data_IF_980891577871
#
_entry.id   IF_980891577871
#
_cell.length_a   1.000
_cell.length_b   1.000
_cell.length_c   1.000
_cell.angle_alpha   90.00
_cell.angle_beta   90.00
_cell.angle_gamma   90.00
#
_symmetry.space_group_name_H-M   'P 1'
#
loop_
_entity.id
_entity.type
_entity.pdbx_description
1 polymer ?
#
# COMPACT_ATOMS: atom_id res chain seq x y z
N UNK A 1 9.50 22.12 -2.52
CA UNK A 1 9.52 21.46 -1.57
C UNK A 1 9.11 19.65 -1.65
N UNK A 2 9.96 19.26 -1.25
CA UNK A 2 9.51 17.69 -0.92
C UNK A 2 8.41 17.83 -0.73
N UNK A 3 7.82 16.76 -0.51
CA UNK A 3 6.49 16.52 0.21
C UNK A 3 6.86 15.23 1.40
N UNK A 4 6.90 15.35 2.81
CA UNK A 4 6.81 14.30 4.20
C UNK A 4 6.21 13.48 4.33
N UNK A 5 4.26 13.84 2.99
CA UNK A 5 3.35 12.80 3.57
C UNK A 5 2.54 13.05 1.96
N UNK A 6 2.12 11.90 1.65
CA UNK A 6 1.62 11.60 0.24
C UNK A 6 0.63 10.23 0.65
N UNK A 7 -0.92 10.25 0.12
CA UNK A 7 -1.44 9.63 -0.52
C UNK A 7 -1.18 8.83 -1.19
N UNK A 8 -1.34 7.54 -1.41
CA UNK A 8 -0.87 6.50 -2.40
C UNK A 8 -1.03 6.24 -3.59
N UNK A 9 -2.70 7.02 -3.45
CA UNK A 9 -3.39 7.16 -4.82
C UNK A 9 -3.11 8.01 -5.91
N UNK A 10 -2.47 8.85 -5.39
CA UNK A 10 -1.72 9.95 -5.94
C UNK A 10 -0.26 10.12 -6.76
N UNK A 11 0.01 8.92 -6.22
CA UNK A 11 1.39 8.14 -6.65
C UNK A 11 1.05 7.58 -7.61
N UNK A 12 0.16 6.95 -8.50
CA UNK A 12 -0.15 6.25 -9.53
C UNK A 12 -0.01 6.58 -10.90
N UNK A 13 1.08 6.69 -11.93
CA UNK A 13 0.81 7.58 -12.96
C UNK A 13 1.73 8.58 -12.80
N UNK A 14 2.76 8.53 -11.41
CA UNK A 14 3.60 10.24 -11.50
C UNK A 14 4.48 9.46 -12.03
N UNK A 15 5.37 10.57 -12.62
CA UNK A 15 6.75 10.68 -13.53
C UNK A 15 8.09 10.47 -12.52
N UNK A 16 9.08 9.36 -13.16
CA UNK A 16 10.02 9.22 -12.24
C UNK A 16 11.21 10.23 -12.67
N UNK A 17 12.04 10.66 -12.42
CA UNK A 17 12.98 11.79 -12.81
C UNK A 17 14.32 11.29 -12.11
N UNK A 18 15.22 11.51 -12.90
CA UNK A 18 16.83 11.32 -12.37
C UNK A 18 17.06 12.85 -11.95
N UNK A 19 18.48 12.81 -11.24
CA UNK A 19 18.61 14.00 -11.03
C UNK A 19 19.15 14.96 -12.03
N UNK A 20 19.24 14.56 -13.26
CA UNK A 20 19.42 15.57 -14.51
C UNK A 20 18.13 16.06 -15.01
N UNK A 21 16.92 15.62 -14.55
CA UNK A 21 15.61 16.26 -14.64
C UNK A 21 14.86 15.01 -15.88
N UNK A 22 16.04 14.16 -16.39
CA UNK A 22 14.82 13.49 -17.03
C UNK A 22 14.05 11.98 -17.13
N UNK A 23 13.03 11.98 -17.73
CA UNK A 23 12.07 10.89 -17.12
C UNK A 23 12.70 9.59 -17.87
N UNK A 24 12.46 8.94 -16.48
CA UNK A 24 13.01 7.74 -16.30
C UNK A 24 11.80 6.50 -16.75
N UNK A 25 10.62 7.02 -16.09
CA UNK A 25 9.44 5.90 -15.81
C UNK A 25 8.37 6.41 -15.30
N UNK A 26 7.24 6.28 -14.73
CA UNK A 26 6.21 6.28 -14.41
C UNK A 26 6.27 5.18 -13.13
N UNK A 27 5.24 5.61 -11.82
CA UNK A 27 5.26 4.69 -10.98
C UNK A 27 3.97 3.99 -11.11
N UNK A 28 3.98 2.64 -11.19
CA UNK A 28 2.62 1.52 -10.99
C UNK A 28 2.03 1.45 -9.68
N UNK A 29 2.75 1.03 -8.96
CA UNK A 29 2.14 0.84 -7.30
C UNK A 29 3.30 1.21 -6.34
N UNK A 30 3.14 1.05 -5.11
CA UNK A 30 4.07 0.87 -4.09
C UNK A 30 3.81 -0.23 -3.27
N UNK A 31 5.04 -0.39 -3.19
CA UNK A 31 5.26 -1.92 -2.39
C UNK A 31 5.36 -1.58 -0.65
N UNK A 32 4.19 -2.43 0.17
CA UNK A 32 4.17 -2.56 1.47
C UNK A 32 4.49 -3.41 1.99
N UNK A 33 5.69 -3.52 3.14
CA UNK A 33 5.71 -4.64 3.80
C UNK A 33 4.97 -4.20 5.20
N UNK A 34 4.36 -5.30 5.41
CA UNK A 34 3.64 -5.64 7.27
C UNK A 34 4.32 -6.02 8.03
N UNK A 35 4.33 -4.93 9.22
CA UNK A 35 4.83 -5.16 10.70
C UNK A 35 4.08 -5.94 11.38
N UNK A 36 4.86 -6.65 12.51
CA UNK A 36 4.16 -7.44 13.39
C UNK A 36 3.07 -6.33 14.67
N UNK A 37 3.74 -5.29 14.93
CA UNK A 37 2.83 -4.20 15.99
C UNK A 37 3.02 -2.91 15.64
N UNK A 38 3.95 -2.60 14.46
CA UNK A 38 4.01 -1.53 13.83
C UNK A 38 2.84 -1.20 12.59
N UNK A 39 2.58 -0.12 12.10
CA UNK A 39 2.06 0.16 10.63
C UNK A 39 3.16 -0.38 9.88
N UNK A 40 2.37 -0.88 8.68
CA UNK A 40 3.08 -1.31 7.29
C UNK A 40 4.10 0.12 6.63
N UNK A 41 5.10 -0.71 6.51
CA UNK A 41 5.83 0.45 5.75
C UNK A 41 6.10 0.61 4.17
N UNK A 42 6.67 1.69 3.27
CA UNK A 42 6.88 1.68 2.09
C UNK A 42 8.45 1.21 2.11
N UNK A 43 8.80 -0.46 1.10
CA UNK A 43 9.99 -1.00 0.57
C UNK A 43 10.33 -0.14 -0.65
N UNK A 44 9.63 0.27 -1.39
CA UNK A 44 9.61 0.69 -3.13
C UNK A 44 8.68 0.80 -3.81
N UNK A 45 8.92 1.01 -5.04
CA UNK A 45 7.91 1.31 -6.09
C UNK A 45 7.99 0.77 -7.40
N UNK A 46 7.18 0.12 -7.75
CA UNK A 46 7.07 -0.49 -9.15
C UNK A 46 6.62 0.82 -10.44
N UNK A 47 7.91 0.62 -10.86
CA UNK A 47 7.71 1.84 -11.88
C UNK A 47 8.55 1.03 -13.07
N UNK A 48 7.29 1.36 -14.04
CA UNK A 48 7.53 1.31 -15.59
C UNK A 48 8.09 1.77 -16.37
N UNK A 49 9.17 1.09 -16.83
CA UNK A 49 10.21 1.90 -17.83
C UNK A 49 9.74 1.79 -19.20
N UNK A 50 10.66 2.43 -20.25
CA UNK A 50 10.63 2.04 -21.99
C UNK A 50 10.42 0.66 -22.27
N UNK A 51 9.59 0.30 -23.08
CA UNK A 51 9.29 -0.65 -23.41
C UNK A 51 8.37 -1.76 -22.73
N UNK A 52 7.43 -0.67 -21.50
CA UNK A 52 6.26 -1.59 -20.84
C UNK A 52 7.11 -2.49 -19.63
N UNK A 53 8.38 -2.32 -19.47
CA UNK A 53 9.03 -3.00 -18.25
C UNK A 53 8.98 -2.88 -17.02
N UNK A 54 8.66 -3.78 -15.85
CA UNK A 54 8.19 -3.09 -15.00
C UNK A 54 9.70 -3.39 -13.62
N UNK A 55 10.46 -2.63 -12.77
CA UNK A 55 11.43 -2.62 -12.67
C UNK A 55 11.18 -2.46 -10.94
N UNK A 56 12.30 -2.68 -10.31
CA UNK A 56 11.75 -2.16 -8.63
C UNK A 56 12.76 -0.99 -8.36
N UNK A 57 11.66 0.23 -7.59
CA UNK A 57 12.89 1.41 -7.09
C UNK A 57 12.74 0.92 -6.27
N UNK A 58 13.54 0.61 -5.04
CA UNK A 58 13.99 0.73 -3.61
C UNK A 58 13.63 2.51 -2.80
N UNK A 59 12.84 2.13 -1.89
CA UNK A 59 12.57 3.70 -1.85
C UNK A 59 13.80 4.14 -0.76
N UNK A 60 14.63 3.71 -0.37
CA UNK A 60 16.43 4.20 -0.51
C UNK A 60 17.03 4.97 -1.53
N UNK A 61 16.26 5.08 -2.73
CA UNK A 61 16.66 5.74 -3.81
C UNK A 61 16.19 6.30 -4.24
N UNK A 62 14.91 7.32 -3.68
CA UNK A 62 13.70 8.16 -4.06
C UNK A 62 14.35 9.77 -3.22
N UNK A 63 14.77 10.68 -3.38
CA UNK A 63 15.22 11.96 -2.56
C UNK A 63 14.64 12.30 -2.87
N UNK A 64 13.28 12.57 -2.86
CA UNK A 64 11.98 13.49 -2.97
C UNK A 64 10.94 13.08 -3.98
N UNK A 65 9.53 13.64 -3.22
CA UNK A 65 8.19 13.55 -3.53
C UNK A 65 8.06 14.73 -3.85
N UNK A 66 7.48 15.14 -4.65
CA UNK A 66 6.48 16.45 -5.14
C UNK A 66 5.41 15.97 -5.89
N UNK A 67 4.78 17.06 -6.01
CA UNK A 67 3.14 16.98 -6.53
C UNK A 67 3.48 15.86 -8.35
N UNK A 68 2.90 15.51 -8.77
CA UNK A 68 2.91 14.27 -10.10
C UNK A 68 4.66 13.48 -10.02
N UNK A 69 5.57 14.18 -9.07
CA UNK A 69 6.71 13.46 -9.81
C UNK A 69 7.35 12.47 -8.30
N UNK A 70 8.18 11.97 -8.80
CA UNK A 70 9.33 11.05 -7.94
C UNK A 70 10.71 11.23 -8.17
N UNK A 71 11.69 11.75 -7.40
CA UNK A 71 13.21 11.93 -8.28
C UNK A 71 13.89 11.13 -7.04
N UNK A 72 14.52 10.22 -8.42
CA UNK A 72 15.70 9.51 -7.70
C UNK A 72 16.85 9.30 -7.60
N UNK A 73 17.98 9.24 -7.03
CA UNK A 73 19.15 9.34 -6.92
C UNK A 73 20.12 9.08 -8.66
N UNK A 74 19.22 8.49 -9.27
CA UNK A 74 19.91 8.10 -10.91
C UNK A 74 20.33 6.86 -11.26
N UNK A 75 20.51 5.50 -10.17
CA UNK A 75 20.63 4.56 -9.91
C UNK A 75 19.63 3.46 -9.72
N UNK A 76 18.99 3.20 -10.67
CA UNK A 76 18.05 2.75 -11.19
C UNK A 76 18.67 1.20 -11.62
N UNK A 77 17.94 -0.07 -11.36
CA UNK A 77 18.00 -1.75 -11.35
C UNK A 77 16.94 -1.81 -12.27
N UNK A 78 17.74 -1.96 -13.85
CA UNK A 78 17.26 -2.73 -14.79
C UNK A 78 16.52 -4.36 -14.81
N UNK A 79 16.92 -4.78 -13.92
CA UNK A 79 16.36 -6.27 -13.89
C UNK A 79 14.71 -6.36 -13.16
N UNK A 80 14.15 -7.36 -14.13
CA UNK A 80 13.07 -7.62 -13.91
C UNK A 80 12.53 -7.42 -12.64
N UNK A 81 11.13 -6.38 -12.31
CA UNK A 81 10.14 -6.72 -11.01
C UNK A 81 9.99 -8.07 -10.73
N UNK A 82 10.09 -8.80 -9.78
CA UNK A 82 9.71 -9.73 -9.06
C UNK A 82 9.01 -9.79 -7.47
N UNK A 83 7.54 -10.10 -7.27
CA UNK A 83 7.18 -9.81 -5.77
C UNK A 83 8.37 -10.61 -4.77
N UNK A 84 8.40 -9.98 -3.88
CA UNK A 84 8.94 -11.22 -2.61
C UNK A 84 7.55 -10.99 -1.77
N UNK A 85 7.57 -12.60 -1.13
CA UNK A 85 6.75 -13.12 -0.28
C UNK A 85 5.90 -12.06 0.83
N UNK A 86 6.66 -10.67 1.59
CA UNK A 86 6.01 -10.25 2.59
C UNK A 86 5.64 -9.00 2.31
N UNK A 87 5.60 -8.76 0.87
CA UNK A 87 4.97 -7.36 0.68
C UNK A 87 4.08 -7.31 -0.52
N UNK A 88 3.42 -6.38 -0.14
CA UNK A 88 2.02 -6.12 -0.82
C UNK A 88 2.07 -5.44 -1.76
N UNK A 89 0.72 -4.70 -2.76
CA UNK A 89 1.06 -3.73 -3.72
C UNK A 89 -0.09 -2.70 -3.24
N UNK A 90 0.11 -1.80 -2.82
CA UNK A 90 -0.31 -0.63 -2.31
C UNK A 90 -1.98 -0.43 -2.62
N UNK A 91 -2.04 0.12 -4.40
CA UNK A 91 -2.70 0.07 -5.18
C UNK A 91 -3.70 -0.69 -5.30
N UNK A 92 -2.68 -2.05 -5.77
CA UNK A 92 -3.95 -2.54 -6.69
C UNK A 92 -4.11 -3.90 -5.31
N UNK A 93 -3.27 -3.98 -4.34
CA UNK A 93 -4.26 -5.11 -2.87
C UNK A 93 -4.51 -4.69 -1.75
N UNK A 94 -4.10 -3.22 -1.10
CA UNK A 94 -4.73 -2.59 -0.40
C UNK A 94 -5.97 -1.49 -0.51
N UNK A 95 -5.77 -0.91 -1.75
CA UNK A 95 -6.88 0.05 -1.64
C UNK A 95 -8.47 -1.32 -2.15
N UNK A 96 -9.42 -0.99 -1.77
CA UNK A 96 -10.62 -1.19 -1.68
C UNK A 96 -10.86 -2.95 -0.45
N UNK A 97 -9.81 -2.66 0.17
CA UNK A 97 -9.73 -4.20 1.19
C UNK A 97 -10.94 -3.86 2.10
N UNK A 98 -11.53 -4.39 3.08
CA UNK A 98 -12.55 -4.61 3.99
C UNK A 98 -11.50 -4.64 5.11
N UNK A 99 -11.89 -3.51 6.06
CA UNK A 99 -11.37 -3.43 7.82
C UNK A 99 -12.68 -3.39 8.06
N UNK A 100 -12.38 -4.32 9.70
CA UNK A 100 -13.20 -3.36 10.69
C UNK A 100 -12.82 -2.70 11.19
N UNK A 101 -13.54 -1.80 12.09
CA UNK A 101 -13.11 -0.78 12.89
C UNK A 101 -12.96 -1.28 14.45
N UNK A 102 -12.44 -0.82 15.12
CA UNK A 102 -12.21 -1.06 17.09
C UNK A 102 -13.10 -0.63 17.65
N UNK A 103 -13.29 0.81 17.09
CA UNK A 103 -14.13 1.53 17.69
C UNK A 103 -15.98 1.10 17.78
N UNK A 104 -15.98 -0.08 17.20
CA UNK A 104 -17.62 -0.67 17.02
C UNK A 104 -18.58 0.05 16.12
N UNK A 105 -17.57 0.81 15.12
CA UNK A 105 -18.33 1.02 13.57
C UNK A 105 -18.65 0.25 12.80
N UNK A 106 -18.16 -0.93 12.76
CA UNK A 106 -18.39 -1.64 11.89
C UNK A 106 -17.42 -2.16 10.44
N UNK A 107 -17.74 -2.31 10.13
CA UNK A 107 -17.03 -3.07 8.63
C UNK A 107 -16.84 -1.21 7.81
N UNK A 108 -15.10 -1.51 6.94
CA UNK A 108 -15.20 -0.56 6.27
C UNK A 108 -14.34 -0.39 5.11
N UNK A 109 -13.75 0.02 3.83
CA UNK A 109 -13.36 -0.47 3.04
C UNK A 109 -12.56 0.59 3.49
N UNK A 110 -10.77 0.30 2.40
CA UNK A 110 -9.91 1.43 2.66
C UNK A 110 -9.52 2.14 0.82
N UNK A 111 -10.57 3.22 1.19
CA UNK A 111 -10.60 4.27 -0.08
C UNK A 111 -9.06 4.59 -0.84
N UNK A 112 -8.03 4.92 0.12
CA UNK A 112 -6.95 5.77 0.22
C UNK A 112 -6.00 5.28 1.50
N UNK A 113 -4.94 5.90 1.55
CA UNK A 113 -4.03 6.16 3.10
C UNK A 113 -2.80 6.85 2.37
N UNK A 114 -2.24 7.49 3.43
CA UNK A 114 -1.09 8.41 3.47
C UNK A 114 0.17 7.32 4.07
N UNK A 115 1.12 7.75 3.05
CA UNK A 115 2.41 7.56 3.65
C UNK A 115 3.49 8.43 4.22
N UNK A 116 3.80 8.79 5.11
CA UNK A 116 4.63 9.85 5.94
C UNK A 116 6.36 9.23 6.17
N UNK A 117 7.19 10.45 5.86
CA UNK A 117 8.54 10.06 5.84
C UNK A 117 9.07 10.12 7.25
N UNK A 118 9.45 9.15 7.75
CA UNK A 118 9.87 9.23 9.89
C UNK A 118 10.94 9.71 9.87
N UNK A 119 11.51 10.13 10.77
CA UNK A 119 12.59 10.55 10.89
C UNK A 119 14.21 9.96 10.56
N UNK A 120 14.00 8.34 10.60
CA UNK A 120 15.20 7.86 9.95
C UNK A 120 14.83 7.49 8.52
N UNK A 121 14.13 8.52 7.43
CA UNK A 121 14.33 8.31 6.41
C UNK A 121 12.74 7.14 5.90
N UNK A 122 12.88 6.56 6.56
CA UNK A 122 11.61 5.28 6.27
C UNK A 122 10.39 5.96 6.01
N UNK A 123 9.41 5.66 5.19
CA UNK A 123 8.15 5.95 4.92
C UNK A 123 7.02 4.83 5.52
N UNK A 124 6.00 5.06 6.08
CA UNK A 124 5.46 4.64 6.90
C UNK A 124 4.32 4.87 6.68
N UNK A 125 3.22 3.80 6.98
CA UNK A 125 1.54 4.07 6.67
C UNK A 125 1.20 5.21 7.94
N UNK A 126 0.78 6.08 7.42
CA UNK A 126 -0.01 7.18 8.53
C UNK A 126 -1.24 7.21 8.59
N UNK A 127 -1.82 7.46 7.26
CA UNK A 127 -3.54 7.33 8.26
C UNK A 127 -3.96 6.67 7.17
N UNK A 128 -5.20 6.35 7.25
CA UNK A 128 -6.59 5.04 6.75
C UNK A 128 -7.14 6.46 6.29
N UNK A 129 -7.73 6.36 4.79
CA UNK A 129 -8.89 7.11 4.38
C UNK A 129 -9.88 5.92 4.41
N UNK A 130 -10.91 5.99 4.85
CA UNK A 130 -12.10 4.39 5.14
C UNK A 130 -13.40 5.12 4.46
N UNK A 131 -13.80 4.08 3.70
CA UNK A 131 -15.74 4.18 4.14
C UNK A 131 -16.54 3.30 4.77
N UNK A 132 -17.24 3.91 5.91
CA UNK A 132 -18.09 2.79 6.21
C UNK A 132 -18.82 2.21 5.63
N UNK A 133 -19.09 1.06 5.74
CA UNK A 133 -20.34 0.28 5.27
C UNK A 133 -21.85 0.57 5.84
N UNK A 134 -22.34 0.80 4.52
CA UNK A 134 -23.86 1.38 4.71
C UNK A 134 -24.88 0.34 5.70
N UNK A 135 -25.05 0.19 6.57
CA UNK A 135 -26.00 -1.09 7.46
C UNK A 135 -27.28 -1.26 6.81
N UNK A 136 -28.11 -0.02 5.98
CA UNK A 136 -29.30 0.10 5.33
C UNK A 136 -29.44 -0.73 4.30
N UNK A 137 -30.45 -1.71 4.43
CA UNK A 137 -31.35 -2.67 3.51
C UNK A 137 -32.21 -1.57 2.69
N UNK A 138 -31.68 -1.59 1.65
CA UNK A 138 -33.10 -1.16 0.67
C UNK A 138 -32.37 -0.63 -0.80
N UNK A 139 -31.07 -0.22 -0.45
CA UNK A 139 -30.60 0.95 -1.42
C UNK A 139 -29.08 0.12 -2.06
N UNK A 140 -28.79 -0.69 -2.83
CA UNK A 140 -27.60 -1.36 -3.12
C UNK A 140 -26.32 -0.63 -3.93
N UNK A 141 -26.69 0.95 -4.07
CA UNK A 141 -25.73 1.81 -4.57
C UNK A 141 -25.30 3.00 -3.15
N UNK A 142 -25.97 2.57 -2.21
CA UNK A 142 -25.79 3.72 -0.85
C UNK A 142 -24.12 3.43 -0.69
N UNK A 143 -23.81 4.72 -0.87
CA UNK A 143 -22.00 4.68 -0.37
C UNK A 143 -22.18 5.27 1.27
N UNK A 144 -21.70 4.74 2.09
CA UNK A 144 -21.50 5.16 3.47
C UNK A 144 -20.33 6.44 3.79
N UNK A 145 -20.33 6.94 4.51
CA UNK A 145 -19.00 8.19 5.14
C UNK A 145 -18.11 7.50 4.74
N UNK A 146 -17.03 8.40 4.55
CA UNK A 146 -15.71 8.31 4.71
C UNK A 146 -15.17 9.31 5.97
N UNK A 147 -13.82 8.48 6.55
CA UNK A 147 -13.79 8.99 7.24
C UNK A 147 -11.79 8.77 7.89
N UNK A 148 -11.03 9.17 8.24
CA UNK A 148 -10.04 9.34 8.40
C UNK A 148 -9.57 8.35 9.70
N UNK A 149 -9.09 7.39 9.52
CA UNK A 149 -8.44 6.33 10.70
C UNK A 149 -6.61 6.13 11.00
N UNK A 150 -6.37 5.69 12.26
CA UNK A 150 -5.13 5.01 12.54
C UNK A 150 -5.09 3.77 12.44
N UNK A 151 -3.47 3.22 11.62
CA UNK A 151 -3.69 1.80 11.78
C UNK A 151 -3.79 1.27 12.85
N UNK A 152 -3.48 1.76 14.22
CA UNK A 152 -4.25 1.00 14.99
C UNK A 152 -5.96 0.75 15.78
N UNK A 153 -6.52 2.04 15.09
CA UNK A 153 -7.85 1.68 14.96
C UNK A 153 -8.80 0.70 13.98
N UNK A 154 -8.18 -0.17 13.22
CA UNK A 154 -8.59 -1.44 12.63
C UNK A 154 -7.66 -2.72 12.79
N UNK A 155 -8.89 -3.64 12.58
CA UNK A 155 -8.66 -4.98 13.31
C UNK A 155 -8.26 -5.90 12.02
N UNK A 156 -8.09 -7.13 12.32
CA UNK A 156 -7.59 -8.48 12.06
C UNK A 156 -7.60 -8.12 10.35
N UNK A 157 -8.72 -8.11 9.71
CA UNK A 157 -8.52 -8.16 8.20
C UNK A 157 -7.09 -7.08 7.42
N UNK A 158 -6.18 -7.03 8.11
CA UNK A 158 -5.09 -6.43 8.01
C UNK A 158 -3.91 -7.73 7.84
N UNK A 159 -4.10 -8.49 7.75
CA UNK A 159 -3.28 -9.86 7.55
C UNK A 159 -3.10 -9.91 5.79
N UNK A 160 -1.69 -10.29 5.82
CA UNK A 160 -0.84 -10.47 4.70
C UNK A 160 -1.73 -11.66 3.95
N UNK A 161 -2.19 -11.42 3.01
CA UNK A 161 -2.67 -12.51 1.91
C UNK A 161 -1.79 -13.67 2.18
N UNK A 162 -0.42 -13.88 2.05
CA UNK A 162 -0.10 -14.81 2.53
C UNK A 162 -0.04 -15.62 3.92
N UNK A 163 -0.71 -15.30 4.73
CA UNK A 163 -0.34 -15.43 5.93
C UNK A 163 -2.67 -15.97 6.34
N UNK A 164 -3.31 -15.60 5.12
CA UNK A 164 -4.37 -16.13 5.12
C UNK A 164 -4.54 -17.54 4.50
N UNK A 165 -3.96 -17.52 3.25
CA UNK A 165 -2.96 -18.78 2.87
C UNK A 165 -2.50 -20.01 3.53
N UNK A 166 -1.58 -19.60 4.33
CA UNK A 166 -1.24 -20.31 5.65
C UNK A 166 -2.29 -20.65 6.59
N UNK A 167 -3.10 -20.00 6.90
CA UNK A 167 -3.79 -20.22 7.77
C UNK A 167 -5.24 -21.25 7.52
N UNK A 168 -5.07 -20.70 5.91
CA UNK A 168 -6.45 -21.90 5.57
C UNK A 168 -5.71 -23.17 4.72
N UNK A 169 -4.35 -23.40 4.86
CA UNK A 169 -3.83 -24.83 5.08
C UNK A 169 -3.73 -25.47 6.11
N UNK A 170 -3.35 -24.51 7.10
CA UNK A 170 -3.27 -24.91 8.68
C UNK A 170 -4.57 -25.56 9.23
N UNK A 171 -5.47 -25.18 8.98
CA UNK A 171 -7.15 -25.52 9.03
C UNK A 171 -7.42 -26.46 8.47
N UNK A 172 -7.48 -26.71 7.10
CA UNK A 172 -7.53 -27.92 6.63
C UNK A 172 -6.70 -29.10 6.34
N UNK A 173 -5.47 -29.03 7.10
CA UNK A 173 -4.56 -30.06 7.46
C UNK A 173 -4.91 -30.26 8.98
N UNK A 174 -5.57 -29.14 10.06
CA UNK A 174 -6.21 -30.06 11.28
C UNK A 174 -7.45 -30.88 11.32
N UNK A 175 -8.19 -30.47 9.69
CA UNK A 175 -9.43 -31.42 9.83
C UNK A 175 -9.08 -32.60 9.36
N UNK A 176 -7.83 -32.71 8.65
CA UNK A 176 -7.16 -33.81 7.83
C UNK A 176 -7.18 -34.75 9.34
N UNK A 177 -6.85 -34.55 10.41
CA UNK A 177 -6.10 -35.42 11.35
C UNK A 177 -7.13 -35.73 12.36
N UNK A 178 -7.95 -35.01 12.32
CA UNK A 178 -9.54 -35.35 13.04
C UNK A 178 -10.44 -36.45 12.84
N UNK A 179 -10.16 -37.08 11.13
CA UNK A 179 -10.57 -37.62 10.48
C UNK A 179 -10.21 -39.53 10.74
#
# INVERSE_FOLDING_TARGET
MSATRVFVARLAGCGVFDPQGDRVGKVIDVLMAYRKTLPPRATGFIIEISGRRRVFLPVARVTAIAPGQLITNGLIDLRRFTMRGQEVRAIAEMLGRKVTLLDGAGLASIEDFSIEKGKRGEWVLSELFVRKQKKTSGLPFAKGPTMFAQWQEVAENQENPADQDAQQLLSTVADLRIG
#
